data_IF_051194628898
#
_entry.id   IF_051194628898
#
_cell.length_a   1.000
_cell.length_b   1.000
_cell.length_c   1.000
_cell.angle_alpha   90.00
_cell.angle_beta   90.00
_cell.angle_gamma   90.00
#
_symmetry.space_group_name_H-M   'P 1'
#
loop_
_entity.id
_entity.type
_entity.pdbx_description
1 polymer ?
#
# COMPACT_ATOMS: atom_id res chain seq x y z
N UNK A 1 7.53 14.48 -7.04
CA UNK A 1 8.00 14.25 -5.49
C UNK A 1 8.08 12.38 -5.85
N UNK A 2 9.15 11.70 -4.58
CA UNK A 2 8.75 10.39 -4.64
C UNK A 2 7.64 9.87 -4.16
N UNK A 3 7.06 8.84 -4.62
CA UNK A 3 5.95 7.87 -4.01
C UNK A 3 6.35 6.60 -4.31
N UNK A 4 5.43 6.26 -3.39
CA UNK A 4 6.00 4.55 -2.27
C UNK A 4 5.18 3.78 -3.50
N UNK A 5 5.32 2.38 -3.72
CA UNK A 5 4.09 1.22 -3.77
C UNK A 5 4.42 -0.06 -3.12
N UNK A 6 3.35 -0.76 -2.31
CA UNK A 6 3.68 -2.21 -1.77
C UNK A 6 4.06 -2.87 -2.91
N UNK A 7 5.23 -3.73 -2.41
CA UNK A 7 5.79 -4.70 -3.68
C UNK A 7 4.74 -5.35 -4.32
N UNK A 8 5.07 -6.02 -5.81
CA UNK A 8 4.62 -7.01 -6.01
C UNK A 8 3.94 -8.50 -4.88
N UNK A 9 3.07 -9.20 -4.87
CA UNK A 9 3.16 -10.05 -3.97
C UNK A 9 2.97 -9.72 -2.70
N UNK A 10 2.63 -8.56 -2.14
CA UNK A 10 2.93 -8.10 -0.61
C UNK A 10 1.38 -7.79 -0.34
N UNK A 11 0.51 -8.69 0.49
CA UNK A 11 -1.16 -8.57 0.50
C UNK A 11 -1.28 -7.06 1.52
N UNK A 12 -2.07 -5.98 0.88
CA UNK A 12 -2.45 -5.16 1.66
C UNK A 12 -2.79 -5.53 3.17
N UNK A 13 -1.93 -4.59 4.27
CA UNK A 13 -1.89 -4.54 5.55
C UNK A 13 -2.11 -3.05 6.10
N UNK A 14 -2.91 -3.15 7.29
CA UNK A 14 -2.83 -1.99 8.39
C UNK A 14 -1.96 -1.78 8.84
N UNK A 15 -0.93 -0.55 9.31
CA UNK A 15 -0.13 -0.23 10.16
C UNK A 15 -1.08 -0.29 11.64
N UNK A 16 0.06 -0.47 12.53
CA UNK A 16 -0.78 -0.99 13.98
C UNK A 16 0.19 -0.13 15.02
N UNK A 17 1.17 0.26 14.59
CA UNK A 17 1.91 0.75 15.13
C UNK A 17 2.75 2.37 14.55
N UNK A 18 3.04 3.32 15.37
CA UNK A 18 3.67 4.60 15.38
C UNK A 18 3.13 5.24 14.36
N UNK A 19 3.05 6.71 13.87
CA UNK A 19 2.52 7.74 13.81
C UNK A 19 1.73 7.39 12.62
N UNK A 20 1.80 6.50 11.71
CA UNK A 20 0.69 5.89 10.90
C UNK A 20 -0.04 4.51 11.36
N UNK A 21 0.02 4.39 12.76
CA UNK A 21 -1.10 3.49 13.40
C UNK A 21 -2.37 3.67 13.01
N UNK A 22 -3.17 2.74 12.50
CA UNK A 22 -4.70 2.54 11.60
C UNK A 22 -5.00 2.84 10.36
N UNK A 23 -3.43 3.19 9.28
CA UNK A 23 -3.54 3.36 7.48
C UNK A 23 -3.33 2.34 7.85
N UNK A 24 -4.39 1.62 6.45
CA UNK A 24 -4.19 1.06 5.57
C UNK A 24 -3.32 0.81 4.38
N UNK A 25 -2.78 -0.31 4.09
CA UNK A 25 -1.67 0.37 2.71
C UNK A 25 -2.59 -0.96 1.71
N UNK A 26 -2.61 -0.97 0.71
CA UNK A 26 -2.86 -1.96 -0.55
C UNK A 26 -1.91 -2.30 -1.64
N UNK A 27 -1.50 -2.95 -2.26
CA UNK A 27 -1.27 -3.33 -3.15
C UNK A 27 -1.61 -2.66 -4.03
N UNK A 28 -0.60 -2.35 -5.34
CA UNK A 28 -1.46 -1.24 -6.57
C UNK A 28 -1.50 -0.06 -6.11
N UNK A 29 -1.66 0.57 -5.47
CA UNK A 29 -1.47 2.01 -4.75
C UNK A 29 -0.53 2.89 -4.49
N UNK A 30 -0.29 3.80 -5.35
CA UNK A 30 0.74 4.66 -4.59
C UNK A 30 0.56 5.83 -3.37
N UNK A 31 1.49 5.95 -2.96
CA UNK A 31 1.82 6.53 -1.42
C UNK A 31 2.72 7.87 -1.16
N UNK A 32 2.27 8.79 -1.21
CA UNK A 32 3.54 9.72 -0.66
C UNK A 32 4.32 9.69 0.76
N UNK A 33 3.61 8.98 1.81
CA UNK A 33 4.34 8.60 2.87
C UNK A 33 4.16 7.26 3.38
N UNK A 34 5.16 6.45 4.13
CA UNK A 34 4.74 5.13 4.12
C UNK A 34 5.23 4.83 5.84
N UNK A 35 5.15 3.90 6.80
CA UNK A 35 5.92 3.64 7.54
C UNK A 35 6.84 3.03 7.81
N UNK A 36 8.22 4.04 8.37
CA UNK A 36 9.39 3.31 8.86
C UNK A 36 9.33 2.01 9.00
N UNK A 37 8.83 1.46 9.62
CA UNK A 37 8.91 0.24 10.28
C UNK A 37 8.72 -0.38 8.98
N UNK A 38 7.55 -0.58 8.18
CA UNK A 38 7.14 -1.19 6.88
C UNK A 38 8.35 -1.08 5.70
N UNK A 39 8.81 -0.12 5.64
CA UNK A 39 9.56 0.50 4.75
C UNK A 39 10.09 -0.34 3.49
N UNK A 40 10.65 -1.67 3.86
CA UNK A 40 11.38 -2.62 3.54
C UNK A 40 10.05 -3.20 2.46
N UNK A 41 9.41 -3.44 2.85
CA UNK A 41 7.68 -3.84 2.01
C UNK A 41 7.07 -3.22 0.46
N UNK A 42 8.09 -1.93 0.51
CA UNK A 42 7.60 -0.74 -0.23
C UNK A 42 8.65 -0.71 -1.20
N UNK A 43 8.59 0.07 -2.09
CA UNK A 43 9.89 0.46 -3.08
C UNK A 43 8.80 1.56 -3.84
N UNK A 44 10.25 2.45 -4.23
CA UNK A 44 10.16 3.93 -4.93
C UNK A 44 9.91 3.72 -5.59
N UNK A 45 8.66 4.20 -6.56
CA UNK A 45 8.80 4.99 -7.38
C UNK A 45 8.44 6.06 -8.10
N UNK A 46 9.88 6.35 -8.69
CA UNK A 46 9.37 7.76 -9.61
C UNK A 46 8.37 7.59 -10.73
N UNK A 47 8.11 9.13 -10.55
CA UNK A 47 6.88 9.66 -10.66
C UNK A 47 7.04 9.39 -12.45
N UNK A 48 7.84 9.12 -12.92
CA UNK A 48 7.61 8.70 -14.48
C UNK A 48 7.39 7.58 -14.96
N UNK A 49 6.52 6.92 -13.57
CA UNK A 49 6.13 5.11 -14.22
C UNK A 49 5.17 4.73 -13.63
N UNK A 50 4.35 5.90 -12.85
CA UNK A 50 2.80 5.59 -12.45
C UNK A 50 1.67 5.89 -13.52
N UNK A 51 2.00 5.15 -14.33
CA UNK A 51 0.74 5.16 -15.38
C UNK A 51 -0.34 3.83 -15.69
N UNK A 52 0.08 3.30 -14.98
CA UNK A 52 -0.33 1.68 -14.89
C UNK A 52 -0.93 1.47 -13.38
N UNK A 53 -2.68 1.67 -14.13
CA UNK A 53 -3.74 1.46 -13.05
C UNK A 53 -3.77 -0.12 -12.63
N UNK A 54 -3.25 -0.44 -11.20
CA UNK A 54 -3.18 -1.52 -10.66
C UNK A 54 -4.68 -2.01 -9.83
N UNK A 55 -5.64 -2.25 -10.28
CA UNK A 55 -6.96 -2.75 -9.92
C UNK A 55 -6.96 -2.87 -8.97
N UNK A 56 -7.80 -2.41 -7.92
CA UNK A 56 -8.49 -2.55 -6.70
C UNK A 56 -9.52 -3.54 -6.24
N UNK A 57 -9.52 -4.81 -6.89
CA UNK A 57 -10.54 -5.89 -6.36
C UNK A 57 -10.56 -5.98 -4.73
N UNK A 58 -11.99 -5.40 -4.23
CA UNK A 58 -12.02 -4.98 -2.89
C UNK A 58 -12.02 -6.19 -2.24
N UNK A 59 -11.19 -7.09 -1.66
CA UNK A 59 -11.56 -8.06 -0.16
C UNK A 59 -11.92 -7.46 0.61
N UNK A 60 -13.90 -7.75 0.62
CA UNK A 60 -14.89 -7.38 1.74
C UNK A 60 -16.31 -8.05 1.30
N UNK A 61 -16.38 -9.06 1.50
CA UNK A 61 -17.81 -9.94 2.00
C UNK A 61 -17.50 -11.27 3.35
N UNK A 62 -17.18 -10.99 4.37
CA UNK A 62 -17.70 -11.97 5.21
C UNK A 62 -18.91 -11.40 5.96
N UNK A 63 -20.32 -12.50 5.22
CA UNK A 63 -21.46 -11.88 5.85
C UNK A 63 -22.06 -13.13 5.61
N UNK A 64 -22.71 -14.04 6.66
CA UNK A 64 -23.96 -14.63 7.06
C UNK A 64 -23.75 -15.69 6.28
N UNK A 65 -23.52 -16.73 7.51
CA UNK A 65 -24.81 -18.11 7.11
C UNK A 65 -24.49 -18.70 8.31
#
# INVERSE_FOLDING_TARGET
MAQYKLKDGVQGFTVIDGEMAGKSFKSGIAYDAIPSQEAAKFYVIPEAAVDAPADIDGQKKRTSK
#
